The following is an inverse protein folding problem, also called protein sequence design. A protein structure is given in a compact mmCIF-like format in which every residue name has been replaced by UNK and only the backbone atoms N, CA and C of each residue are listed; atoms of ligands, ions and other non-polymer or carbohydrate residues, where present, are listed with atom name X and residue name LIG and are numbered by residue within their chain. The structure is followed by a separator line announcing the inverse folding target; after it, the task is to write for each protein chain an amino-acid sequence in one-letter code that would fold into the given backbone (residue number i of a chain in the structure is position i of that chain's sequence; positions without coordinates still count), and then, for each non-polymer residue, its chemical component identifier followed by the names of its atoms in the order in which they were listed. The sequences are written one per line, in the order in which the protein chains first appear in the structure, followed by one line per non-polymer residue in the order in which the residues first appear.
data_IF_586881850526
#
_entry.id   IF_586881850526
#
_cell.length_a   1.000
_cell.length_b   1.000
_cell.length_c   1.000
_cell.angle_alpha   90.00
_cell.angle_beta   90.00
_cell.angle_gamma   90.00
#
_symmetry.space_group_name_H-M   'P 1'
#
loop_
_entity.id
_entity.type
_entity.pdbx_description
1 polymer ?
#
# COMPACT_ATOMS: atom_id res chain seq x y z
N UNK A 1 -8.73 -27.11 29.93
CA UNK A 1 -8.11 -27.44 28.93
C UNK A 1 -8.46 -26.72 27.93
N UNK A 2 -6.94 -25.49 27.93
CA UNK A 2 -7.37 -24.32 26.74
C UNK A 2 -5.65 -25.13 26.08
N UNK A 3 -6.28 -25.47 24.86
CA UNK A 3 -4.75 -25.86 23.95
C UNK A 3 -4.64 -24.10 23.67
N UNK A 4 -3.54 -23.61 23.70
CA UNK A 4 -3.29 -22.55 22.89
C UNK A 4 -3.28 -22.98 21.65
N UNK A 5 -3.92 -21.47 20.85
CA UNK A 5 -3.84 -21.52 19.45
C UNK A 5 -2.19 -21.44 18.87
N UNK A 6 -2.10 -21.91 17.89
CA UNK A 6 -0.94 -22.00 16.98
C UNK A 6 -0.31 -20.13 16.54
N UNK A 7 0.41 -19.86 16.78
CA UNK A 7 1.23 -18.60 16.50
C UNK A 7 1.15 -18.63 14.93
N UNK A 8 -0.19 -18.20 14.59
CA UNK A 8 -0.21 -18.20 13.38
C UNK A 8 -0.01 -16.93 12.71
N UNK A 9 -0.22 -15.83 13.21
CA UNK A 9 0.04 -14.66 13.00
C UNK A 9 1.56 -13.94 11.87
N UNK A 10 2.23 -14.65 12.58
CA UNK A 10 4.12 -14.40 12.06
C UNK A 10 4.06 -15.23 10.90
N UNK A 11 3.64 -16.28 10.92
CA UNK A 11 3.68 -17.04 9.69
C UNK A 11 2.60 -16.74 8.26
N UNK A 12 2.00 -16.19 8.75
CA UNK A 12 1.11 -15.56 7.43
C UNK A 12 1.56 -14.73 6.98
N UNK A 13 1.52 -13.30 7.97
CA UNK A 13 2.24 -12.28 7.62
C UNK A 13 3.33 -12.51 6.30
N UNK A 14 4.54 -13.45 6.75
CA UNK A 14 5.60 -13.48 6.19
C UNK A 14 5.17 -14.17 4.58
N UNK A 15 4.05 -14.85 4.41
CA UNK A 15 3.48 -15.65 3.28
C UNK A 15 2.70 -14.27 2.04
N UNK A 16 2.22 -13.55 3.09
CA UNK A 16 0.95 -12.52 2.47
C UNK A 16 2.49 -11.14 1.73
N UNK A 17 3.43 -10.89 2.50
CA UNK A 17 4.86 -10.26 2.52
C UNK A 17 5.34 -10.66 0.73
N UNK A 18 5.52 -12.26 0.66
CA UNK A 18 5.88 -13.01 -0.28
C UNK A 18 5.27 -13.56 -1.63
N UNK A 19 3.85 -13.19 -1.12
CA UNK A 19 2.72 -13.01 -2.18
C UNK A 19 2.61 -11.66 -2.95
N UNK A 20 2.88 -10.23 -2.53
CA UNK A 20 3.32 -9.45 -2.54
C UNK A 20 4.23 -8.85 -3.35
N UNK A 21 5.78 -9.41 -3.15
CA UNK A 21 7.04 -9.50 -3.80
C UNK A 21 7.05 -10.00 -4.80
N UNK A 22 6.07 -11.49 -4.81
CA UNK A 22 6.46 -12.30 -6.01
C UNK A 22 5.00 -11.68 -7.32
N UNK A 23 4.18 -10.89 -6.57
CA UNK A 23 3.48 -9.88 -7.59
C UNK A 23 4.39 -9.08 -8.18
N UNK A 24 4.81 -8.16 -7.62
CA UNK A 24 5.82 -7.43 -8.10
C UNK A 24 6.83 -7.78 -8.95
N UNK A 25 7.34 -8.67 -8.69
CA UNK A 25 8.11 -9.67 -9.62
C UNK A 25 7.78 -9.64 -11.18
N UNK A 26 6.43 -10.56 -10.76
CA UNK A 26 5.64 -10.92 -12.38
C UNK A 26 5.34 -9.86 -12.93
N UNK A 27 4.98 -8.34 -12.03
CA UNK A 27 4.36 -7.26 -13.08
C UNK A 27 5.51 -6.72 -13.60
N UNK A 28 6.97 -6.79 -12.97
CA UNK A 28 8.25 -6.01 -13.03
C UNK A 28 8.59 -6.90 -14.75
N UNK A 29 8.37 -8.15 -14.66
CA UNK A 29 8.97 -9.13 -15.74
C UNK A 29 9.11 -8.55 -16.68
N UNK A 30 10.18 -8.65 -17.72
CA UNK A 30 9.90 -7.27 -18.84
C UNK A 30 9.63 -8.32 -20.54
N UNK A 31 10.07 -10.08 -20.23
CA UNK A 31 9.20 -10.92 -20.76
C UNK A 31 7.63 -10.68 -21.06
N UNK A 32 6.73 -9.79 -20.65
CA UNK A 32 5.17 -9.80 -20.40
C UNK A 32 5.25 -8.40 -21.36
N UNK A 33 5.64 -7.42 -21.58
CA UNK A 33 5.92 -6.04 -21.74
C UNK A 33 6.16 -6.48 -23.10
N UNK A 34 4.75 -6.01 -23.99
CA UNK A 34 4.77 -5.80 -25.16
C UNK A 34 6.07 -4.96 -25.97
N UNK A 35 6.45 -4.60 -27.26
CA UNK A 35 7.03 -3.75 -27.81
C UNK A 35 7.19 -2.31 -27.55
N UNK A 36 6.07 -1.99 -26.59
CA UNK A 36 5.75 -0.66 -26.45
C UNK A 36 7.03 0.10 -25.90
N UNK A 37 7.60 1.05 -26.50
CA UNK A 37 8.64 2.12 -26.47
C UNK A 37 8.12 2.99 -25.44
N UNK A 38 6.84 3.49 -24.43
CA UNK A 38 6.47 4.03 -23.45
C UNK A 38 7.25 3.77 -22.26
N UNK A 39 7.60 4.57 -21.58
CA UNK A 39 8.15 4.42 -20.01
C UNK A 39 7.05 4.64 -19.21
N UNK A 40 6.96 3.17 -18.74
CA UNK A 40 5.88 3.00 -17.39
C UNK A 40 6.59 3.02 -16.43
N UNK A 41 5.87 3.60 -15.18
CA UNK A 41 6.16 3.41 -13.93
C UNK A 41 5.27 2.50 -13.25
N UNK A 42 5.84 1.90 -12.52
CA UNK A 42 4.76 0.59 -11.41
C UNK A 42 5.40 1.49 -9.84
N UNK A 43 3.89 1.71 -8.92
CA UNK A 43 3.91 2.07 -7.83
C UNK A 43 3.28 1.32 -7.20
N UNK A 44 3.77 1.16 -5.95
CA UNK A 44 2.98 0.28 -4.47
C UNK A 44 2.70 0.86 -4.07
N UNK A 45 1.50 0.87 -3.00
CA UNK A 45 1.13 1.71 -2.08
C UNK A 45 0.92 0.50 -0.73
N UNK A 46 1.42 0.65 0.49
CA UNK A 46 0.92 0.43 1.85
C UNK A 46 0.01 0.87 2.44
N UNK A 47 -1.13 0.48 2.73
CA UNK A 47 -2.12 1.49 4.02
C UNK A 47 -2.07 0.64 5.13
N UNK A 48 -2.05 1.55 5.86
CA UNK A 48 -1.73 1.24 7.23
C UNK A 48 -3.17 1.87 8.19
N UNK A 49 -4.04 0.81 9.04
CA UNK A 49 -5.42 1.17 9.62
C UNK A 49 -4.81 1.99 10.39
N UNK A 50 -5.29 3.30 11.03
CA UNK A 50 -4.36 4.29 12.35
C UNK A 50 -5.56 3.22 13.64
N UNK A 51 -4.84 3.55 14.45
CA UNK A 51 -5.37 3.07 16.27
C UNK A 51 -6.20 1.72 16.07
N UNK A 52 -5.95 0.68 15.13
CA UNK A 52 -6.06 -0.63 15.54
C UNK A 52 -6.06 -1.04 16.15
N UNK A 53 -5.05 -1.47 16.79
CA UNK A 53 -5.16 -1.96 18.20
C UNK A 53 -5.99 -1.34 19.50
N UNK A 54 -5.83 -0.03 19.41
CA UNK A 54 -6.96 0.95 20.50
C UNK A 54 -8.78 0.35 19.90
N UNK A 55 -9.06 0.25 18.73
CA UNK A 55 -10.32 -0.47 18.38
C UNK A 55 -10.35 -1.43 18.48
N UNK A 56 -9.54 -2.59 18.42
CA UNK A 56 -9.66 -3.94 19.09
C UNK A 56 -9.92 -4.01 20.44
N UNK A 57 -9.02 -3.04 20.81
CA UNK A 57 -9.37 -3.21 22.90
C UNK A 57 -10.50 -2.55 23.03
N UNK A 58 -11.18 -1.24 22.74
CA UNK A 58 -12.31 -0.58 23.25
C UNK A 58 -13.75 -1.65 22.74
N UNK A 59 -13.47 -2.32 21.61
CA UNK A 59 -14.95 -2.72 20.69
C UNK A 59 -14.79 -4.26 20.62
N UNK A 60 -13.45 -5.05 20.76
CA UNK A 60 -13.36 -6.53 21.11
C UNK A 60 -13.00 -6.94 19.52
N UNK A 61 -11.71 -7.99 18.98
CA UNK A 61 -11.38 -8.44 17.69
C UNK A 61 -12.24 -8.49 17.13
N UNK A 62 -13.47 -8.88 17.24
CA UNK A 62 -14.59 -9.47 15.88
C UNK A 62 -15.43 -7.94 15.52
N UNK A 63 -14.99 -6.55 16.29
CA UNK A 63 -14.93 -5.26 15.55
C UNK A 63 -13.90 -5.12 14.67
N UNK A 64 -12.69 -5.12 15.11
CA UNK A 64 -11.44 -5.18 13.98
C UNK A 64 -11.22 -6.13 13.06
N UNK A 65 -12.35 -7.30 12.89
CA UNK A 65 -12.14 -8.20 12.02
C UNK A 65 -12.92 -7.51 10.68
N UNK A 66 -14.19 -7.06 11.29
CA UNK A 66 -15.16 -7.01 10.24
C UNK A 66 -14.93 -5.36 9.77
N UNK A 67 -13.95 -4.75 10.34
CA UNK A 67 -13.48 -3.24 9.59
C UNK A 67 -12.69 -3.54 8.63
N UNK A 68 -11.85 -4.60 9.15
CA UNK A 68 -10.80 -5.19 8.08
C UNK A 68 -11.37 -6.15 7.24
N UNK A 69 -12.40 -6.73 7.09
CA UNK A 69 -13.34 -6.77 5.94
C UNK A 69 -14.47 -6.31 5.05
N UNK A 70 -14.22 -5.30 5.98
CA UNK A 70 -15.22 -3.95 4.62
C UNK A 70 -13.85 -3.07 4.08
N UNK A 71 -12.88 -2.77 5.41
CA UNK A 71 -12.65 -2.43 3.96
C UNK A 71 -11.77 -3.16 2.87
N UNK A 72 -11.39 -4.47 3.18
CA UNK A 72 -10.96 -5.21 2.04
C UNK A 72 -11.82 -5.46 0.98
N UNK A 73 -13.28 -5.56 1.22
CA UNK A 73 -14.20 -5.10 0.38
C UNK A 73 -14.14 -3.68 -0.38
N UNK A 74 -14.20 -2.93 0.38
CA UNK A 74 -14.15 -1.61 -0.52
C UNK A 74 -12.97 -1.41 -1.27
N UNK A 75 -11.73 -1.79 -1.11
CA UNK A 75 -10.39 -1.77 -1.66
C UNK A 75 -10.31 -2.73 -3.24
N UNK A 76 -11.42 -3.89 -2.85
CA UNK A 76 -11.20 -4.63 -4.27
C UNK A 76 -12.16 -4.50 -5.15
N UNK A 77 -13.58 -3.68 -4.47
CA UNK A 77 -14.21 -2.79 -5.44
C UNK A 77 -13.44 -1.50 -6.32
N UNK A 78 -12.68 -1.10 -5.71
CA UNK A 78 -12.23 0.12 -6.08
C UNK A 78 -11.06 -0.67 -7.24
N UNK A 79 -10.22 -1.75 -6.93
CA UNK A 79 -9.61 -2.42 -7.62
C UNK A 79 -10.18 -3.27 -9.08
N UNK A 80 -9.61 -2.64 -9.98
CA UNK A 80 -9.82 -3.35 -11.30
C UNK A 80 -8.77 -3.98 -12.00
N UNK A 81 -9.00 -4.01 -13.16
CA UNK A 81 -7.41 -4.45 -13.92
C UNK A 81 -6.49 -3.61 -13.93
N UNK A 82 -6.19 -2.34 -13.17
CA UNK A 82 -5.86 -1.60 -12.98
C UNK A 82 -4.75 -1.56 -12.04
N UNK A 83 -5.34 -2.45 -11.30
CA UNK A 83 -3.99 -2.60 -9.64
C UNK A 83 -4.57 -3.88 -9.04
N UNK A 84 -3.78 -4.37 -8.31
CA UNK A 84 -3.18 -5.88 -7.63
C UNK A 84 -3.61 -5.07 -6.07
N UNK A 85 -4.82 -5.54 -5.57
CA UNK A 85 -4.74 -5.67 -3.65
C UNK A 85 -4.54 -7.17 -2.76
N UNK A 86 -3.81 -6.62 -2.14
CA UNK A 86 -3.28 -7.47 -1.29
C UNK A 86 -3.67 -7.36 0.09
N UNK A 87 -4.58 -7.77 0.93
CA UNK A 87 -4.31 -8.53 2.45
C UNK A 87 -2.77 -8.32 2.98
N UNK A 88 -2.02 -7.58 3.82
CA UNK A 88 -1.02 -7.94 4.11
C UNK A 88 -0.55 -8.52 5.65
N UNK A 89 -1.76 -8.75 6.25
CA UNK A 89 -2.00 -9.07 7.57
C UNK A 89 -2.22 -7.92 8.25
N UNK A 90 -2.68 -8.25 9.81
CA UNK A 90 -2.54 -7.63 11.16
C UNK A 90 -3.64 -6.25 10.32
N UNK A 91 -3.24 -4.82 10.35
CA UNK A 91 -4.39 -3.82 9.46
C UNK A 91 -3.62 -3.28 8.47
N UNK A 92 -2.58 -3.77 7.74
CA UNK A 92 -2.15 -3.36 6.54
C UNK A 92 -3.00 -4.39 5.52
N UNK A 93 -2.81 -3.04 4.12
CA UNK A 93 -2.81 -3.22 2.86
C UNK A 93 -1.90 -3.18 2.02
N UNK A 94 -1.91 -3.87 1.09
CA UNK A 94 -0.97 -3.49 -0.22
C UNK A 94 -1.46 -3.73 -1.78
N UNK A 95 -1.42 -2.29 -1.99
CA UNK A 95 -2.06 -2.30 -3.18
C UNK A 95 -0.27 -1.67 -4.59
N UNK A 96 -0.86 -2.88 -5.45
CA UNK A 96 0.47 -2.39 -6.52
C UNK A 96 -0.98 -1.75 -7.74
N UNK A 97 0.22 -0.88 -8.02
CA UNK A 97 -0.17 0.04 -9.55
C UNK A 97 1.37 -0.30 -10.32
N UNK A 98 0.43 -1.47 -11.25
CA UNK A 98 1.28 -1.46 -12.82
C UNK A 98 0.84 -0.41 -13.67
N UNK A 99 2.11 0.04 -14.49
CA UNK A 99 2.35 0.13 -15.70
C UNK A 99 1.23 2.33 -15.71
N UNK A 100 1.86 2.48 -14.96
CA UNK A 100 1.38 3.94 -14.46
C UNK A 100 2.10 5.05 -15.64
N UNK A 101 1.52 5.92 -16.06
CA UNK A 101 1.67 7.13 -16.96
C UNK A 101 2.66 8.15 -16.45
N UNK A 102 1.98 8.39 -15.32
CA UNK A 102 2.82 9.87 -14.64
C UNK A 102 2.75 9.29 -12.87
N UNK A 103 3.61 9.47 -12.12
CA UNK A 103 3.59 10.22 -10.88
C UNK A 103 2.42 10.71 -10.39
N UNK A 104 1.46 11.75 -11.01
CA UNK A 104 0.32 12.11 -10.83
C UNK A 104 -0.76 10.81 -11.00
N UNK A 105 -0.66 10.36 -11.60
CA UNK A 105 -1.73 9.09 -11.52
C UNK A 105 -1.73 8.22 -10.18
N UNK A 106 -0.54 8.12 -9.91
CA UNK A 106 -0.31 7.31 -8.35
C UNK A 106 -0.97 8.38 -7.34
N UNK A 107 -0.85 9.48 -7.34
CA UNK A 107 -1.79 10.63 -6.47
C UNK A 107 -3.32 10.29 -6.50
N UNK A 108 -3.92 10.32 -7.84
CA UNK A 108 -5.67 10.07 -8.20
C UNK A 108 -5.35 8.84 -7.26
N UNK A 109 -4.86 7.68 -7.42
CA UNK A 109 -5.46 6.37 -6.96
C UNK A 109 -5.36 6.57 -5.39
N UNK A 110 -4.42 7.22 -4.88
CA UNK A 110 -4.00 7.34 -3.43
C UNK A 110 -5.61 7.90 -2.77
N UNK A 111 -5.93 9.39 -3.35
CA UNK A 111 -6.79 9.95 -2.97
C UNK A 111 -8.26 9.44 -3.39
N UNK A 112 -8.58 8.58 -4.37
CA UNK A 112 -9.58 7.68 -4.28
C UNK A 112 -9.91 6.32 -3.24
N UNK A 113 -8.31 5.92 -2.81
CA UNK A 113 -8.05 4.96 -1.47
C UNK A 113 -8.37 5.65 -0.54
N UNK A 114 -8.24 7.31 -0.15
CA UNK A 114 -8.40 8.07 1.07
C UNK A 114 -9.53 7.96 0.90
N UNK A 115 -10.38 8.56 -0.19
CA UNK A 115 -11.47 8.64 -0.31
C UNK A 115 -13.06 7.71 0.24
N UNK A 116 -12.60 6.25 0.49
CA UNK A 116 -13.07 4.76 0.69
C UNK A 116 -13.17 5.46 1.91
N UNK A 117 -12.37 5.98 2.93
CA UNK A 117 -12.35 6.31 4.38
C UNK A 117 -13.00 7.83 5.22
N UNK A 118 -13.60 8.48 4.05
CA UNK A 118 -14.49 9.59 4.34
C UNK A 118 -15.51 9.22 4.76
N UNK A 119 -16.12 7.68 4.69
CA UNK A 119 -17.39 7.34 5.45
C UNK A 119 -17.49 6.77 6.85
N UNK A 120 -18.50 6.53 7.19
CA UNK A 120 -18.55 5.74 8.69
C UNK A 120 -18.35 4.42 8.16
N UNK A 121 -18.11 3.61 9.38
CA UNK A 121 -17.88 1.78 9.27
C UNK A 121 -18.90 1.34 10.68
N UNK A 122 -20.01 0.99 10.55
CA UNK A 122 -20.84 0.69 11.21
C UNK A 122 -20.63 -1.02 11.72
N UNK A 123 -20.69 -0.68 13.04
CA UNK A 123 -20.16 -1.84 14.04
C UNK A 123 -21.51 -1.80 14.92
N UNK A 124 -22.57 -3.15 14.84
CA UNK A 124 -23.57 -2.64 15.61
C UNK A 124 -24.30 -1.98 15.91
N UNK A 125 -24.26 -1.01 17.21
CA UNK A 125 -25.35 0.24 17.11
C UNK A 125 -24.14 0.77 17.11
N UNK A 126 -23.01 1.43 16.59
CA UNK A 126 -21.69 2.34 16.46
C UNK A 126 -21.41 2.44 15.29
N UNK A 127 -21.81 3.98 14.76
CA UNK A 127 -20.84 4.55 13.92
C UNK A 127 -19.17 4.89 13.70
N UNK A 128 -18.44 3.70 13.15
CA UNK A 128 -16.89 3.94 13.43
C UNK A 128 -16.30 5.27 12.30
N UNK A 129 -15.89 6.01 13.11
CA UNK A 129 -14.62 6.94 11.84
C UNK A 129 -13.16 6.05 11.86
N UNK A 130 -12.76 5.56 10.48
CA UNK A 130 -12.05 5.14 10.10
C UNK A 130 -10.68 5.88 9.50
N UNK A 131 -9.48 6.06 9.99
CA UNK A 131 -8.51 6.90 9.23
C UNK A 131 -7.06 6.09 9.28
N UNK A 132 -6.42 6.01 8.37
CA UNK A 132 -5.40 5.71 7.48
C UNK A 132 -4.06 6.57 7.18
N UNK A 133 -3.15 5.70 7.13
CA UNK A 133 -1.50 6.16 6.93
C UNK A 133 -1.44 5.26 5.60
N UNK A 134 -0.87 5.96 4.23
CA UNK A 134 -0.28 4.98 3.19
C UNK A 134 0.91 5.84 2.76
N UNK A 135 1.90 4.67 3.04
CA UNK A 135 3.23 4.94 2.13
C UNK A 135 3.00 4.69 0.52
N UNK A 136 3.74 5.75 -0.24
CA UNK A 136 3.77 5.04 -1.78
C UNK A 136 5.06 4.90 -2.10
N UNK A 137 5.69 4.28 -2.83
CA UNK A 137 6.53 4.52 -3.66
C UNK A 137 6.50 4.38 -5.25
N UNK A 138 7.35 4.60 -5.96
CA UNK A 138 7.36 4.88 -7.10
C UNK A 138 8.52 4.33 -8.27
N UNK A 139 8.69 3.59 -9.25
CA UNK A 139 9.90 3.78 -10.23
C UNK A 139 9.52 3.54 -11.32
N UNK A 140 10.25 3.79 -12.24
CA UNK A 140 10.30 3.50 -13.82
C UNK A 140 10.68 1.76 -13.85
N UNK A 141 9.75 1.54 -14.92
CA UNK A 141 9.99 0.13 -15.32
C UNK A 141 11.49 -0.20 -15.44
N UNK A 142 12.41 0.38 -16.17
CA UNK A 142 13.14 0.11 -16.29
C UNK A 142 14.66 -0.39 -15.25
N UNK A 143 14.31 0.20 -14.19
CA UNK A 143 15.11 -0.02 -12.52
C UNK A 143 14.51 -0.02 -11.78
N UNK A 144 13.70 -0.72 -11.57
CA UNK A 144 13.38 -1.51 -10.63
C UNK A 144 13.24 -3.47 -9.75
N UNK A 145 14.17 -2.99 -8.63
CA UNK A 145 14.25 -4.14 -7.49
C UNK A 145 12.69 -4.27 -7.17
N UNK A 146 12.05 -5.25 -6.77
CA UNK A 146 11.03 -5.40 -6.21
C UNK A 146 10.98 -5.13 -4.78
N UNK A 147 12.37 -5.61 -4.26
CA UNK A 147 12.52 -5.66 -2.44
C UNK A 147 13.03 -3.80 -2.49
N UNK A 148 13.60 -3.26 -3.38
CA UNK A 148 13.83 -1.67 -2.92
C UNK A 148 12.57 -0.99 -3.16
N UNK A 149 11.41 -1.27 -4.12
CA UNK A 149 10.35 -0.65 -3.82
C UNK A 149 9.18 -1.19 -2.99
N UNK A 150 9.51 -2.44 -2.18
CA UNK A 150 9.19 -2.83 -0.73
C UNK A 150 9.24 -1.78 0.04
N UNK A 151 10.81 -1.87 0.31
CA UNK A 151 11.28 -1.11 1.02
C UNK A 151 11.48 0.47 1.18
N UNK A 152 11.33 1.06 0.18
CA UNK A 152 11.31 2.59 -0.32
C UNK A 152 9.50 2.56 0.56
N UNK A 153 8.49 1.94 -0.07
CA UNK A 153 7.06 1.85 0.42
C UNK A 153 6.93 1.93 1.87
N UNK A 154 7.60 1.15 2.94
CA UNK A 154 7.78 0.85 3.98
C UNK A 154 8.52 2.27 4.92
N UNK A 155 9.50 2.76 3.84
CA UNK A 155 9.71 3.76 4.71
C UNK A 155 8.50 5.33 4.40
N UNK A 156 8.39 5.42 3.38
CA UNK A 156 7.12 6.32 2.91
C UNK A 156 6.14 6.00 4.17
N UNK A 157 5.28 4.76 4.49
CA UNK A 157 4.53 4.93 5.33
C UNK A 157 5.18 5.25 6.66
N UNK A 158 6.33 4.87 6.95
CA UNK A 158 7.09 5.20 8.52
C UNK A 158 6.94 6.74 8.59
N UNK A 159 7.22 7.42 7.20
CA UNK A 159 7.79 8.47 7.71
C UNK A 159 5.84 9.25 7.63
N UNK A 160 4.64 8.43 7.02
CA UNK A 160 3.24 9.23 7.04
C UNK A 160 2.87 9.15 8.39
N UNK A 161 3.54 8.39 9.19
CA UNK A 161 3.11 7.86 10.57
C UNK A 161 3.54 8.95 11.71
N UNK A 162 4.70 9.08 11.07
CA UNK A 162 5.62 9.97 11.83
C UNK A 162 5.09 11.48 11.89
N UNK A 163 5.03 11.92 10.61
CA UNK A 163 4.31 13.26 10.19
C UNK A 163 2.74 13.53 10.66
N UNK A 164 2.21 12.35 10.87
CA UNK A 164 0.84 12.27 10.92
C UNK A 164 0.26 13.39 9.21
N UNK A 165 0.61 12.73 8.40
CA UNK A 165 0.15 12.93 7.29
C UNK A 165 -0.48 12.29 6.61
N UNK A 166 -1.45 11.72 6.06
CA UNK A 166 -2.12 10.37 5.18
C UNK A 166 -1.79 9.98 4.57
N UNK A 167 -0.83 10.68 3.37
CA UNK A 167 -0.01 9.81 2.27
C UNK A 167 1.36 10.41 2.31
N UNK A 168 2.60 9.41 2.61
CA UNK A 168 4.13 10.14 1.76
C UNK A 168 4.35 9.35 0.66
N UNK A 169 5.11 9.64 -0.40
CA UNK A 169 4.96 9.76 -1.56
C UNK A 169 6.93 9.29 -1.98
N UNK A 170 7.82 8.33 -2.56
CA UNK A 170 8.61 8.84 -2.44
C UNK A 170 9.23 7.95 -3.61
N UNK A 171 9.49 8.44 -4.88
CA UNK A 171 10.25 8.35 -5.96
C UNK A 171 11.25 8.64 -6.72
N UNK A 172 11.54 8.11 -7.27
CA UNK A 172 12.58 8.15 -8.29
C UNK A 172 12.19 9.50 -9.94
N UNK A 173 11.99 10.61 -9.85
CA UNK A 173 12.22 11.12 -11.36
C UNK A 173 13.16 11.01 -11.88
N UNK A 174 13.59 10.59 -12.95
CA UNK A 174 15.23 10.41 -13.84
C UNK A 174 15.21 12.14 -14.21
N UNK A 175 14.25 12.84 -13.57
CA UNK A 175 14.62 14.51 -14.17
C UNK A 175 15.21 15.43 -12.55
N UNK A 176 14.85 14.35 -11.20
CA UNK A 176 15.05 14.66 -10.43
C UNK A 176 16.99 15.10 -9.89
N UNK A 177 17.36 13.47 -10.42
CA UNK A 177 18.69 13.09 -10.71
C UNK A 177 19.55 13.92 -11.52
N UNK A 178 19.05 14.95 -12.34
CA UNK A 178 19.92 15.47 -13.04
C UNK A 178 19.92 16.91 -12.44
N UNK A 179 18.73 17.20 -12.14
CA UNK A 179 18.65 18.40 -10.82
C UNK A 179 19.47 18.76 -9.53
N UNK A 180 19.44 17.06 -8.90
CA UNK A 180 20.50 17.67 -7.90
C UNK A 180 21.62 17.37 -7.96
N UNK A 181 21.80 17.13 -8.98
CA UNK A 181 23.75 16.90 -9.46
C UNK A 181 23.65 18.18 -9.62
N UNK A 182 22.75 19.18 -10.47
CA UNK A 182 23.03 20.70 -10.66
C UNK A 182 23.55 21.70 -9.52
N UNK A 183 22.93 21.39 -8.39
CA UNK A 183 22.74 22.16 -7.01
C UNK A 183 24.25 21.75 -6.20
N UNK A 184 24.55 20.77 -6.13
CA UNK A 184 26.09 20.10 -5.76
C UNK A 184 27.38 20.59 -6.64
N UNK A 185 27.32 21.00 -7.41
CA UNK A 185 28.22 21.51 -8.41
C UNK A 185 28.28 23.48 -8.61
N UNK A 186 27.78 23.70 -7.92
CA UNK A 186 27.73 25.19 -7.56
C UNK A 186 27.71 25.54 -6.27
#
# INVERSE_FOLDING_TARGET
WLTPMPDTDSHNLALERHALLKAIKTTLNPTLKGNDNEQHLTALAIIDVRDFHELNRSFGSDCGDTILSAINHRLKALANDAFICHYLGNDEFGILLPQLKSPGFAVICVEQILALFKGVFEWQNHSLKITTNIGIAYNYANHIDANKLLLDTELALKQAKASNQSYVMLGKNEQQSSDQLKWELL
#
